data_IF_167148096658
#
_entry.id   IF_167148096658
#
_cell.length_a   1.000
_cell.length_b   1.000
_cell.length_c   1.000
_cell.angle_alpha   90.00
_cell.angle_beta   90.00
_cell.angle_gamma   90.00
#
_symmetry.space_group_name_H-M   'P 1'
#
loop_
_entity.id
_entity.type
_entity.pdbx_description
1 polymer ?
#
# COMPACT_ATOMS: atom_id res chain seq x y z
N UNK A 1 -9.25 -9.38 4.89
CA UNK A 1 -8.93 -8.73 3.44
C UNK A 1 -9.98 -9.65 2.64
N UNK A 2 -9.17 -9.91 1.07
CA UNK A 2 -9.96 -10.88 0.06
C UNK A 2 -9.98 -11.73 -0.10
N UNK A 3 -9.45 -12.44 0.73
CA UNK A 3 -9.38 -13.94 0.65
C UNK A 3 -10.32 -13.92 1.96
N UNK A 4 -9.96 -13.30 3.49
CA UNK A 4 -11.30 -13.77 4.53
C UNK A 4 -12.83 -13.09 4.03
N UNK A 5 -12.92 -12.31 3.44
CA UNK A 5 -14.31 -11.93 3.48
C UNK A 5 -14.75 -12.47 1.80
N UNK A 6 -14.21 -13.51 0.98
CA UNK A 6 -14.28 -13.90 0.10
C UNK A 6 -15.01 -15.64 0.51
N UNK A 7 -13.81 -16.14 1.52
CA UNK A 7 -14.30 -17.44 2.21
C UNK A 7 -15.56 -17.16 2.95
N UNK A 8 -15.49 -16.20 3.72
CA UNK A 8 -16.67 -15.89 4.83
C UNK A 8 -18.22 -16.18 4.25
N UNK A 9 -18.17 -15.27 2.93
CA UNK A 9 -19.11 -15.21 2.38
C UNK A 9 -19.97 -16.33 1.57
N UNK A 10 -18.60 -17.27 0.52
CA UNK A 10 -19.02 -18.48 0.43
C UNK A 10 -19.12 -19.50 1.26
N UNK A 11 -18.63 -19.72 2.48
CA UNK A 11 -18.95 -20.73 3.40
C UNK A 11 -20.56 -20.30 4.16
N UNK A 12 -21.20 -19.22 4.34
CA UNK A 12 -22.24 -18.22 4.71
C UNK A 12 -23.23 -18.97 3.63
N UNK A 13 -22.80 -18.55 2.31
CA UNK A 13 -23.91 -19.07 1.33
C UNK A 13 -24.27 -20.45 1.05
N UNK A 14 -23.34 -21.45 1.61
CA UNK A 14 -23.37 -22.71 1.73
C UNK A 14 -23.92 -23.29 2.84
N UNK A 15 -24.44 -22.46 3.88
CA UNK A 15 -25.55 -23.06 4.95
C UNK A 15 -24.44 -22.73 6.25
N UNK A 16 -23.43 -22.40 6.15
CA UNK A 16 -22.00 -22.74 7.59
C UNK A 16 -22.47 -21.47 8.04
N UNK A 17 -22.53 -21.65 9.47
CA UNK A 17 -22.33 -20.86 10.57
C UNK A 17 -21.09 -19.88 11.13
N UNK A 18 -21.04 -18.92 10.06
CA UNK A 18 -19.23 -18.35 9.77
C UNK A 18 -19.08 -16.84 10.68
N UNK A 19 -17.88 -17.05 11.17
CA UNK A 19 -17.47 -16.00 12.04
C UNK A 19 -16.09 -15.19 11.26
N UNK A 20 -16.41 -14.06 10.72
CA UNK A 20 -14.88 -13.45 10.68
C UNK A 20 -14.56 -12.33 11.53
N UNK A 21 -13.53 -12.99 11.78
CA UNK A 21 -12.32 -12.08 12.43
C UNK A 21 -11.34 -11.22 11.54
N UNK A 22 -11.42 -9.93 12.18
CA UNK A 22 -11.04 -8.61 11.37
C UNK A 22 -10.55 -7.16 12.06
N UNK A 23 -9.43 -7.15 11.85
CA UNK A 23 -8.32 -6.25 13.10
C UNK A 23 -8.82 -4.40 12.60
N UNK A 24 -9.10 -4.62 11.39
CA UNK A 24 -9.53 -3.10 10.88
C UNK A 24 -10.83 -2.75 11.57
N UNK A 25 -11.34 -1.07 11.73
CA UNK A 25 -12.40 -0.78 11.94
C UNK A 25 -13.07 -1.24 11.29
N UNK A 26 -13.27 -1.49 9.46
CA UNK A 26 -13.78 -1.68 8.33
C UNK A 26 -13.44 -3.39 7.50
N UNK A 27 -14.30 -3.89 7.07
CA UNK A 27 -14.03 -5.12 5.84
C UNK A 27 -13.13 -4.59 5.13
N UNK A 28 -12.12 -5.58 4.44
CA UNK A 28 -11.52 -5.13 3.44
C UNK A 28 -10.14 -5.58 3.45
N UNK A 29 -9.44 -5.29 4.58
CA UNK A 29 -7.76 -5.76 4.84
C UNK A 29 -7.22 -4.48 4.40
N UNK A 30 -5.86 -4.93 4.31
CA UNK A 30 -4.83 -3.80 3.25
C UNK A 30 -5.11 -3.43 2.14
N UNK A 31 -5.89 -4.05 0.95
CA UNK A 31 -6.33 -3.80 -0.16
C UNK A 31 -7.35 -2.92 -0.25
N UNK A 32 -8.35 -3.10 0.48
CA UNK A 32 -9.79 -2.08 0.24
C UNK A 32 -9.33 -0.64 1.48
N UNK A 33 -8.50 -0.79 2.45
CA UNK A 33 -8.41 0.41 3.32
C UNK A 33 -7.49 1.06 2.96
N UNK A 34 -5.91 0.23 2.88
CA UNK A 34 -4.74 1.06 2.77
C UNK A 34 -3.99 0.64 1.85
N UNK A 35 -4.32 -0.21 0.27
CA UNK A 35 -3.46 -0.73 -0.47
C UNK A 35 -4.13 -0.34 -2.38
N UNK A 36 -4.80 -1.47 -2.98
CA UNK A 36 -5.50 -1.66 -3.91
C UNK A 36 -6.43 -0.45 -4.72
N UNK A 37 -7.26 -0.38 -3.44
CA UNK A 37 -8.27 0.33 -3.98
C UNK A 37 -8.31 2.23 -3.50
N UNK A 38 -7.44 2.22 -2.35
CA UNK A 38 -7.12 3.65 -2.82
C UNK A 38 -6.02 4.40 -3.70
N UNK A 39 -5.01 3.06 -3.73
CA UNK A 39 -4.09 3.46 -5.00
C UNK A 39 -4.68 3.57 -6.64
N UNK A 40 -5.60 3.05 -6.54
CA UNK A 40 -6.46 2.69 -7.86
C UNK A 40 -7.16 4.01 -8.05
N UNK A 41 -7.23 4.35 -7.12
CA UNK A 41 -8.70 5.79 -7.34
C UNK A 41 -7.71 6.93 -7.25
N UNK A 42 -6.59 6.99 -6.94
CA UNK A 42 -4.99 7.88 -7.25
C UNK A 42 -5.10 7.88 -8.76
N UNK A 43 -4.51 6.80 -9.08
CA UNK A 43 -3.74 6.36 -10.11
C UNK A 43 -5.11 6.95 -10.83
N UNK A 44 -6.64 6.32 -10.91
CA UNK A 44 -7.61 6.89 -11.87
C UNK A 44 -7.28 8.61 -11.98
N UNK A 45 -7.25 9.17 -11.12
CA UNK A 45 -7.35 11.02 -11.48
C UNK A 45 -5.86 11.28 -12.27
N UNK A 46 -4.79 10.54 -11.76
CA UNK A 46 -3.27 10.72 -12.42
C UNK A 46 -3.45 10.40 -13.90
N UNK A 47 -3.88 9.39 -14.16
CA UNK A 47 -3.88 8.78 -15.63
C UNK A 47 -4.49 9.81 -16.15
N UNK A 48 -5.92 10.25 -15.75
CA UNK A 48 -6.91 11.46 -16.43
C UNK A 48 -6.12 12.85 -16.62
N UNK A 49 -4.89 13.19 -15.61
CA UNK A 49 -4.58 13.96 -15.81
C UNK A 49 -2.93 14.51 -16.65
N UNK A 50 -2.65 13.09 -17.04
CA UNK A 50 -1.56 12.78 -18.11
C UNK A 50 -2.12 12.90 -19.07
N UNK A 51 -3.77 12.29 -19.42
CA UNK A 51 -4.26 12.12 -20.75
C UNK A 51 -4.50 13.80 -21.17
N UNK A 52 -5.04 14.71 -20.09
CA UNK A 52 -5.28 15.72 -20.38
C UNK A 52 -4.10 16.74 -20.99
N UNK A 53 -2.81 16.19 -20.58
CA UNK A 53 -1.27 17.04 -20.87
C UNK A 53 -1.04 16.50 -22.62
N UNK A 54 -1.22 14.91 -22.67
CA UNK A 54 -0.87 14.78 -24.21
C UNK A 54 -1.98 15.23 -25.13
N UNK A 55 -3.05 16.19 -24.90
CA UNK A 55 -3.65 16.31 -25.54
C UNK A 55 -2.90 17.71 -26.44
N UNK A 56 -2.10 18.49 -25.60
CA UNK A 56 -1.46 19.29 -26.10
C UNK A 56 -0.62 18.99 -27.54
N UNK A 57 0.05 17.62 -27.80
CA UNK A 57 0.23 17.31 -29.00
C UNK A 57 -1.07 17.56 -30.27
N UNK A 58 -1.79 16.90 -30.24
CA UNK A 58 -3.11 16.94 -30.60
C UNK A 58 -3.56 18.44 -31.13
N UNK A 59 -3.18 19.59 -30.58
CA UNK A 59 -3.31 20.91 -30.55
C UNK A 59 -4.52 21.16 -29.53
N UNK A 60 -4.92 20.59 -28.69
CA UNK A 60 -5.69 21.13 -27.65
C UNK A 60 -5.02 21.08 -26.77
N UNK A 61 -4.68 22.48 -26.14
CA UNK A 61 -4.27 23.10 -24.92
C UNK A 61 -4.97 23.33 -23.34
N UNK A 62 -4.81 22.71 -22.38
CA UNK A 62 -5.44 22.84 -21.25
C UNK A 62 -4.34 23.95 -20.22
N UNK A 63 -4.96 24.62 -19.52
CA UNK A 63 -4.13 25.95 -18.68
C UNK A 63 -3.57 24.25 -17.49
N UNK A 64 -2.82 24.84 -16.98
CA UNK A 64 -1.64 24.20 -15.56
C UNK A 64 -3.13 23.52 -14.63
N UNK A 65 -2.75 22.71 -14.24
CA UNK A 65 -4.00 22.16 -12.97
C UNK A 65 -3.52 22.92 -11.78
N UNK A 66 -5.10 23.21 -10.65
CA UNK A 66 -4.97 23.36 -9.66
C UNK A 66 -5.25 22.38 -9.11
N UNK A 67 -4.35 21.93 -8.08
CA UNK A 67 -4.52 20.74 -7.06
C UNK A 67 -4.79 21.26 -5.90
N UNK A 68 -6.46 20.66 -5.30
CA UNK A 68 -6.89 20.82 -3.96
C UNK A 68 -6.87 18.98 -3.32
N UNK A 69 -5.38 19.30 -2.69
CA UNK A 69 -5.24 17.87 -2.26
C UNK A 69 -6.11 17.48 -0.92
N UNK A 70 -7.21 18.41 -0.69
CA UNK A 70 -8.08 17.86 0.39
C UNK A 70 -9.24 17.54 0.11
N UNK A 71 -9.89 17.90 -1.24
CA UNK A 71 -11.01 17.05 -2.17
C UNK A 71 -10.42 15.98 -2.89
N UNK A 72 -9.06 15.40 -3.33
CA UNK A 72 -8.49 14.73 -3.77
C UNK A 72 -8.27 13.66 -2.73
N UNK A 73 -8.23 13.82 -1.58
CA UNK A 73 -7.69 12.79 -0.67
C UNK A 73 -9.58 12.46 0.05
N UNK A 74 -10.36 13.56 -0.02
CA UNK A 74 -11.54 13.14 0.45
C UNK A 74 -12.36 12.35 -0.93
N UNK A 75 -12.06 12.15 -2.12
CA UNK A 75 -12.61 11.75 -3.58
C UNK A 75 -11.69 10.06 -3.19
N UNK A 76 -10.73 9.56 -2.96
CA UNK A 76 -10.28 9.01 -2.56
C UNK A 76 -10.86 7.99 -1.08
N UNK A 77 -10.71 8.42 0.13
CA UNK A 77 -11.85 7.93 0.71
C UNK A 77 -13.49 7.35 0.61
N UNK A 78 -14.14 8.50 -0.35
CA UNK A 78 -15.31 8.13 -0.73
C UNK A 78 -15.50 7.19 -1.28
N UNK A 79 -14.42 6.75 -2.25
CA UNK A 79 -14.48 5.51 -3.27
C UNK A 79 -14.21 4.82 -2.30
N UNK A 80 -12.89 4.11 -0.96
CA UNK A 80 -13.05 2.97 -0.03
C UNK A 80 -13.94 2.74 0.55
N UNK A 81 -14.70 4.30 1.20
CA UNK A 81 -15.72 3.88 2.13
C UNK A 81 -17.16 3.01 1.52
N UNK A 82 -17.31 3.97 0.16
CA UNK A 82 -18.11 2.75 -0.82
C UNK A 82 -18.12 1.35 -1.02
N UNK A 83 -16.97 0.94 -1.18
CA UNK A 83 -16.31 -0.20 -1.08
C UNK A 83 -16.73 -1.16 -0.09
N UNK A 84 -15.90 -0.42 1.53
CA UNK A 84 -16.26 -1.09 2.54
C UNK A 84 -17.13 -1.11 3.40
N UNK A 85 -18.22 -0.53 3.10
CA UNK A 85 -19.49 -0.46 3.37
C UNK A 85 -20.88 -1.60 2.97
N UNK A 86 -20.12 -1.40 1.15
CA UNK A 86 -20.41 -2.74 0.42
C UNK A 86 -20.49 -4.30 1.20
N UNK A 87 -18.93 -4.13 1.56
CA UNK A 87 -18.94 -5.93 2.29
C UNK A 87 -19.43 -5.70 3.45
N UNK A 88 -19.71 -4.80 4.18
CA UNK A 88 -20.43 -4.35 5.63
C UNK A 88 -21.75 -4.92 5.43
N UNK A 89 -22.30 -4.45 4.44
CA UNK A 89 -23.92 -4.59 3.85
C UNK A 89 -24.29 -6.45 3.60
N UNK A 90 -22.85 -7.15 2.60
CA UNK A 90 -23.23 -8.04 1.86
C UNK A 90 -22.54 -9.16 3.36
N UNK A 91 -21.83 -8.96 4.34
CA UNK A 91 -21.69 -9.78 5.58
C UNK A 91 -23.29 -9.78 6.32
N UNK A 92 -23.74 -8.66 6.24
CA UNK A 92 -25.16 -8.67 7.23
C UNK A 92 -26.18 -9.43 6.51
N UNK A 93 -26.32 -9.65 5.43
CA UNK A 93 -27.45 -9.84 4.68
C UNK A 93 -27.01 -11.47 4.63
N UNK A 94 -25.74 -12.10 5.09
CA UNK A 94 -25.30 -13.27 4.81
C UNK A 94 -25.04 -13.72 6.12
N UNK A 95 -25.55 -12.97 7.04
CA UNK A 95 -25.52 -13.36 8.47
C UNK A 95 -23.91 -13.90 9.12
N UNK A 96 -22.89 -13.26 8.52
CA UNK A 96 -21.71 -14.06 8.88
C UNK A 96 -21.50 -12.46 10.12
N UNK A 97 -21.32 -13.41 11.30
CA UNK A 97 -20.79 -12.65 12.64
C UNK A 97 -19.50 -11.72 12.07
N UNK A 98 -19.17 -11.04 12.07
CA UNK A 98 -18.08 -9.91 12.34
C UNK A 98 -17.41 -9.40 13.79
N UNK A 99 -16.50 -10.02 14.16
CA UNK A 99 -15.82 -9.92 15.44
C UNK A 99 -14.44 -9.16 14.99
N UNK A 100 -13.92 -8.25 15.83
CA UNK A 100 -13.10 -6.67 15.55
C UNK A 100 -12.33 -7.42 16.70
N UNK A 101 -10.73 -7.55 16.28
CA UNK A 101 -10.02 -7.96 17.15
C UNK A 101 -8.91 -8.92 16.46
N UNK A 102 -7.91 -8.83 16.90
CA UNK A 102 -6.71 -9.97 17.00
C UNK A 102 -6.64 -11.22 17.21
N UNK A 103 -6.72 -12.01 16.40
CA UNK A 103 -7.03 -13.53 16.71
C UNK A 103 -5.90 -14.28 16.78
N UNK A 104 -5.39 -15.41 18.10
CA UNK A 104 -4.50 -15.64 17.97
C UNK A 104 -5.08 -17.44 18.62
N UNK A 105 -4.32 -18.32 17.73
CA UNK A 105 -4.69 -19.93 18.25
C UNK A 105 -4.61 -20.25 19.76
N UNK A 106 -5.75 -20.53 20.34
CA UNK A 106 -5.59 -21.50 21.75
C UNK A 106 -5.14 -22.24 21.64
N UNK A 107 -5.49 -23.05 20.98
CA UNK A 107 -6.01 -24.56 20.37
C UNK A 107 -6.15 -24.64 18.85
N UNK A 108 -5.85 -25.90 18.50
CA UNK A 108 -6.72 -26.54 17.13
C UNK A 108 -7.82 -26.12 16.72
N UNK A 109 -8.75 -25.82 17.80
CA UNK A 109 -10.03 -25.75 17.54
C UNK A 109 -10.55 -23.80 18.14
N UNK A 110 -9.98 -23.72 19.23
CA UNK A 110 -10.36 -22.71 19.82
C UNK A 110 -9.63 -21.17 19.33
N UNK A 111 -9.92 -19.55 18.79
CA UNK A 111 -9.28 -18.99 18.59
C UNK A 111 -9.37 -17.75 19.36
N UNK A 112 -8.33 -17.35 20.41
CA UNK A 112 -8.46 -16.20 20.87
C UNK A 112 -8.36 -14.80 20.88
N UNK A 113 -9.70 -13.99 20.81
CA UNK A 113 -9.60 -12.67 20.07
C UNK A 113 -9.45 -11.58 20.72
N UNK A 114 -8.59 -10.92 20.72
CA UNK A 114 -7.92 -9.71 21.79
C UNK A 114 -8.88 -8.13 20.73
N UNK A 115 -9.82 -7.51 21.73
CA UNK A 115 -10.50 -6.79 20.28
C UNK A 115 -9.32 -5.28 20.67
N UNK A 116 -10.07 -4.68 19.37
CA UNK A 116 -9.14 -3.31 18.68
C UNK A 116 -9.97 -2.24 18.88
N UNK A 117 -9.92 -0.91 18.58
CA UNK A 117 -10.42 0.02 18.76
C UNK A 117 -9.70 1.01 17.85
N UNK A 118 -10.30 2.16 17.51
CA UNK A 118 -9.66 2.92 16.55
C UNK A 118 -9.31 2.70 14.99
N UNK A 119 -8.64 3.65 14.20
CA UNK A 119 -8.25 3.03 12.58
C UNK A 119 -6.72 2.74 13.49
N UNK A 120 -6.03 2.70 14.43
CA UNK A 120 -4.61 2.66 14.67
C UNK A 120 -4.63 1.29 14.97
N UNK A 121 -5.95 0.43 15.25
CA UNK A 121 -6.05 -0.88 16.00
C UNK A 121 -5.60 -1.24 17.19
N UNK A 122 -6.14 -0.11 18.08
CA UNK A 122 -5.14 -0.23 19.35
C UNK A 122 -5.51 -1.17 20.08
N UNK A 123 -5.23 -2.33 20.74
CA UNK A 123 -5.69 -3.19 21.60
C UNK A 123 -6.18 -2.50 22.88
N UNK A 124 -7.65 -3.01 23.01
CA UNK A 124 -7.89 -3.02 24.56
C UNK A 124 -8.06 -3.96 25.68
N UNK A 125 -7.15 -4.71 25.31
CA UNK A 125 -7.11 -5.61 26.46
C UNK A 125 -7.81 -6.68 26.99
N UNK A 126 -9.64 -6.30 26.03
CA UNK A 126 -10.62 -7.32 26.45
C UNK A 126 -10.60 -8.37 25.32
N UNK A 127 -10.72 -9.56 25.53
CA UNK A 127 -10.62 -10.61 24.78
C UNK A 127 -11.84 -11.88 24.79
N UNK A 128 -12.23 -12.40 23.68
CA UNK A 128 -13.33 -13.63 23.63
C UNK A 128 -12.56 -14.60 23.03
N UNK A 129 -13.16 -15.94 23.61
CA UNK A 129 -12.84 -17.18 22.47
C UNK A 129 -13.48 -17.50 21.81
N UNK A 130 -13.34 -17.94 20.55
CA UNK A 130 -14.44 -18.45 19.45
C UNK A 130 -13.91 -19.93 19.30
N UNK A 131 -14.33 -20.78 19.41
CA UNK A 131 -14.63 -22.26 19.07
C UNK A 131 -14.98 -22.39 17.73
N UNK A 132 -14.45 -23.40 16.87
CA UNK A 132 -14.82 -23.36 15.77
C UNK A 132 -14.04 -25.18 15.21
N UNK A 133 -15.01 -25.64 14.06
CA UNK A 133 -14.54 -27.37 14.06
C UNK A 133 -13.46 -26.92 12.27
N UNK A 134 -13.66 -25.88 11.58
CA UNK A 134 -12.42 -25.50 10.71
C UNK A 134 -12.48 -24.35 10.63
N UNK A 135 -10.92 -23.82 10.27
CA UNK A 135 -10.79 -22.29 10.17
C UNK A 135 -9.88 -22.09 8.65
N UNK A 136 -10.32 -21.29 8.23
CA UNK A 136 -9.27 -20.28 7.13
C UNK A 136 -8.59 -19.28 7.72
N UNK A 137 -7.11 -19.43 7.57
CA UNK A 137 -5.85 -18.34 7.90
C UNK A 137 -6.23 -17.13 6.61
N UNK A 138 -6.98 -16.16 6.98
CA UNK A 138 -6.99 -14.92 5.88
C UNK A 138 -5.94 -13.91 6.36
N UNK A 139 -4.85 -14.11 7.04
CA UNK A 139 -4.28 -12.85 8.18
C UNK A 139 -3.66 -11.80 7.07
N UNK A 140 -3.61 -11.69 6.25
CA UNK A 140 -3.14 -10.44 5.14
C UNK A 140 -1.39 -10.08 5.08
N UNK A 141 -1.43 -9.02 5.01
CA UNK A 141 0.15 -8.69 5.06
C UNK A 141 -0.07 -7.23 5.57
N UNK A 142 1.39 -6.69 6.03
CA UNK A 142 1.59 -5.07 6.59
C UNK A 142 2.48 -4.69 6.18
N UNK A 143 2.95 -3.20 5.39
CA UNK A 143 3.94 -2.40 5.57
C UNK A 143 5.09 -3.06 6.08
N UNK A 144 6.46 -3.66 5.50
CA UNK A 144 7.90 -3.63 5.99
C UNK A 144 8.48 -2.52 6.99
N UNK A 145 8.92 -2.58 7.37
CA UNK A 145 9.53 -1.66 8.62
C UNK A 145 10.89 -1.73 8.45
N UNK A 146 11.56 -0.85 7.64
CA UNK A 146 13.18 -0.73 7.96
C UNK A 146 13.73 -0.26 9.31
N UNK A 147 14.30 -1.63 10.16
CA UNK A 147 14.21 -0.63 11.55
C UNK A 147 15.59 0.38 11.48
N UNK A 148 16.26 0.63 10.38
CA UNK A 148 17.04 1.58 10.40
C UNK A 148 16.74 2.77 10.13
N UNK A 149 15.72 3.21 9.63
CA UNK A 149 14.92 4.42 8.81
C UNK A 149 15.20 5.05 10.21
N UNK A 150 15.31 6.48 10.41
CA UNK A 150 14.69 7.27 11.72
C UNK A 150 13.10 7.45 11.81
N UNK A 151 12.49 7.80 12.36
CA UNK A 151 11.32 8.49 12.45
C UNK A 151 11.00 9.72 12.47
N UNK A 152 10.27 10.04 11.20
CA UNK A 152 10.62 11.42 11.04
C UNK A 152 9.27 11.40 9.84
N UNK A 153 8.13 12.23 10.13
CA UNK A 153 6.52 11.99 9.19
C UNK A 153 7.13 12.69 8.20
N UNK A 154 8.25 12.71 7.28
CA UNK A 154 8.41 13.17 5.44
C UNK A 154 8.70 11.40 5.22
N UNK A 155 8.98 10.41 6.12
CA UNK A 155 9.22 9.29 5.87
C UNK A 155 8.57 8.44 5.86
N UNK A 156 8.00 7.43 5.17
CA UNK A 156 6.40 6.98 4.72
C UNK A 156 6.63 5.89 4.01
N UNK A 157 5.50 4.66 4.94
CA UNK A 157 5.52 3.69 4.03
C UNK A 157 4.60 4.08 3.10
N UNK A 158 3.94 2.75 2.48
CA UNK A 158 2.79 2.70 1.39
C UNK A 158 1.47 3.38 1.53
N UNK A 159 1.48 3.10 3.32
CA UNK A 159 0.06 3.75 4.01
C UNK A 159 0.14 4.70 4.31
N UNK A 160 1.07 5.26 4.52
CA UNK A 160 1.44 6.66 4.78
C UNK A 160 1.11 7.95 3.20
N UNK A 161 1.72 7.07 2.44
CA UNK A 161 1.87 7.71 1.32
C UNK A 161 0.43 8.14 0.19
N UNK A 162 -0.70 6.88 1.15
CA UNK A 162 -1.79 7.08 0.62
C UNK A 162 -2.74 8.33 1.17
N UNK A 163 -2.32 8.93 2.64
CA UNK A 163 -3.00 9.98 2.99
C UNK A 163 -2.73 11.32 2.31
N UNK A 164 -2.05 11.18 1.70
CA UNK A 164 -1.40 12.57 1.05
C UNK A 164 -1.34 13.98 1.81
N UNK A 165 -0.92 13.69 2.75
CA UNK A 165 -0.47 14.30 3.73
C UNK A 165 0.26 15.98 3.21
N UNK A 166 1.34 16.00 2.27
CA UNK A 166 1.67 16.67 1.62
C UNK A 166 2.09 16.20 0.64
N UNK A 167 2.68 17.89 -1.03
CA UNK A 167 2.90 16.84 -2.09
C UNK A 167 4.35 17.72 -1.44
N UNK A 168 5.33 16.86 -1.58
CA UNK A 168 6.78 17.48 -1.67
C UNK A 168 7.09 17.74 -3.54
N UNK A 169 8.39 18.13 -3.09
CA UNK A 169 8.94 19.14 -4.47
C UNK A 169 9.81 17.92 -5.33
N UNK A 170 10.22 16.85 -4.16
CA UNK A 170 11.36 15.61 -4.71
C UNK A 170 10.94 14.46 -3.67
N UNK A 171 10.47 13.15 -4.45
CA UNK A 171 10.24 12.41 -3.72
C UNK A 171 11.41 11.20 -4.33
N UNK A 172 11.82 10.51 -2.90
CA UNK A 172 12.89 9.43 -2.96
C UNK A 172 12.02 7.90 -2.93
N UNK A 173 11.47 7.00 -3.62
CA UNK A 173 10.92 5.88 -3.56
C UNK A 173 12.08 4.88 -3.55
N UNK A 174 12.21 4.08 -2.08
CA UNK A 174 13.16 3.23 -1.41
C UNK A 174 12.72 1.59 -2.00
N UNK A 175 12.63 0.86 -3.54
CA UNK A 175 12.06 0.00 -3.84
C UNK A 175 11.48 -0.30 -4.95
N UNK A 176 11.91 -0.44 -6.09
CA UNK A 176 11.48 -0.14 -7.52
C UNK A 176 10.42 -1.26 -7.74
N UNK A 177 9.25 -2.17 -6.27
CA UNK A 177 8.36 -2.95 -6.51
C UNK A 177 6.89 -2.11 -7.47
N UNK A 178 6.01 -2.80 -7.58
CA UNK A 178 4.72 -2.38 -7.69
C UNK A 178 4.19 -1.41 -7.22
N UNK A 179 4.11 -1.35 -6.20
CA UNK A 179 3.58 -0.07 -4.99
C UNK A 179 4.36 1.07 -4.88
N UNK A 180 5.41 1.22 -4.50
CA UNK A 180 6.32 2.07 -4.38
C UNK A 180 5.96 3.13 -6.09
N UNK A 181 6.03 2.40 -6.70
CA UNK A 181 6.14 2.44 -8.73
C UNK A 181 4.85 3.06 -8.96
N UNK A 182 3.95 2.79 -8.20
CA UNK A 182 2.18 3.45 -8.28
C UNK A 182 2.17 4.71 -7.63
N UNK A 183 2.79 4.65 -6.25
CA UNK A 183 3.11 6.05 -5.63
C UNK A 183 3.78 7.21 -6.15
N UNK A 184 4.60 6.15 -7.07
CA UNK A 184 5.77 7.21 -7.76
C UNK A 184 4.80 7.84 -8.86
N UNK A 185 4.16 7.62 -9.36
CA UNK A 185 3.55 7.46 -10.60
C UNK A 185 1.97 8.69 -10.30
N UNK A 186 2.09 8.50 -9.19
CA UNK A 186 0.76 9.75 -8.53
C UNK A 186 1.32 10.30 -8.00
N UNK A 187 2.37 10.80 -7.13
CA UNK A 187 3.23 12.22 -6.78
C UNK A 187 3.99 12.59 -8.15
N UNK A 188 4.22 11.98 -8.73
CA UNK A 188 4.73 12.68 -10.11
C UNK A 188 3.80 13.38 -10.97
N UNK A 189 2.38 12.80 -11.35
CA UNK A 189 1.63 13.70 -12.16
C UNK A 189 1.47 14.72 -11.24
N UNK A 190 1.13 14.63 -10.00
CA UNK A 190 1.12 15.76 -9.14
C UNK A 190 2.23 16.70 -9.38
N UNK A 191 2.94 16.54 -9.33
CA UNK A 191 3.87 17.77 -9.94
C UNK A 191 5.86 17.31 -8.64
N UNK A 192 5.58 16.06 -8.22
CA UNK A 192 7.05 15.93 -7.24
C UNK A 192 7.42 15.22 -8.35
N UNK A 193 8.87 16.05 -8.25
CA UNK A 193 10.15 15.26 -8.89
C UNK A 193 10.63 13.49 -8.21
N UNK A 194 10.92 12.78 -8.93
CA UNK A 194 11.16 11.04 -8.74
C UNK A 194 12.68 10.83 -8.54
N UNK A 195 13.23 10.33 -7.43
CA UNK A 195 13.99 9.27 -7.57
C UNK A 195 13.74 8.46 -7.41
N UNK A 196 14.38 7.06 -7.75
CA UNK A 196 14.11 5.57 -7.51
C UNK A 196 15.17 4.91 -6.86
N UNK A 197 15.24 3.99 -6.00
CA UNK A 197 16.41 3.10 -5.73
C UNK A 197 15.78 1.95 -5.27
N UNK A 198 16.85 0.93 -6.16
CA UNK A 198 16.04 -0.56 -6.11
C UNK A 198 17.36 -1.62 -6.13
N UNK A 199 17.74 -1.92 -5.39
CA UNK A 199 18.75 -3.71 -4.71
C UNK A 199 19.37 -3.85 -5.89
N UNK A 200 18.13 -4.48 -6.40
CA UNK A 200 17.55 -5.89 -7.84
C UNK A 200 18.71 -5.44 -9.05
N UNK A 201 18.72 -5.97 -10.11
CA UNK A 201 19.06 -5.51 -11.48
C UNK A 201 17.96 -4.88 -11.95
N UNK A 202 16.19 -4.67 -12.13
CA UNK A 202 15.71 -4.48 -12.34
C UNK A 202 14.26 -3.84 -11.56
N UNK A 203 14.05 -3.11 -12.11
CA UNK A 203 12.20 -2.83 -11.34
C UNK A 203 10.86 -3.77 -11.52
N UNK A 204 10.04 -4.01 -10.67
CA UNK A 204 9.18 -4.82 -10.33
C UNK A 204 9.41 -6.16 -10.98
N UNK A 205 10.68 -7.04 -10.18
CA UNK A 205 10.86 -8.31 -10.14
C UNK A 205 9.85 -9.60 -10.42
N UNK A 206 8.48 -9.58 -10.33
CA UNK A 206 7.53 -10.45 -10.22
C UNK A 206 6.94 -10.32 -11.64
N UNK A 207 7.29 -9.10 -12.56
CA UNK A 207 6.81 -9.52 -13.78
C UNK A 207 7.59 -9.45 -15.06
N UNK A 208 6.86 -9.88 -15.80
CA UNK A 208 7.51 -10.14 -17.47
C UNK A 208 8.89 -9.36 -17.58
N UNK A 209 9.57 -9.50 -17.86
CA UNK A 209 10.29 -8.45 -18.63
C UNK A 209 10.38 -7.71 -20.08
N UNK A 210 9.92 -8.39 -20.71
CA UNK A 210 9.61 -7.50 -21.73
C UNK A 210 8.62 -6.05 -21.30
N UNK A 211 7.39 -6.80 -20.35
CA UNK A 211 6.48 -5.78 -20.31
C UNK A 211 7.24 -4.48 -19.41
N UNK A 212 8.23 -4.86 -18.80
CA UNK A 212 8.67 -3.72 -17.63
C UNK A 212 9.51 -2.81 -18.62
N UNK A 213 10.25 -3.45 -19.44
CA UNK A 213 10.62 -2.71 -20.63
C UNK A 213 9.99 -1.69 -21.14
N UNK A 214 8.75 -2.73 -21.95
CA UNK A 214 7.41 -1.23 -22.03
C UNK A 214 7.14 -0.01 -21.24
N UNK A 215 7.07 -0.71 -19.62
CA UNK A 215 6.12 -0.15 -19.02
C UNK A 215 7.50 1.64 -18.81
N UNK A 216 9.16 0.96 -18.31
CA UNK A 216 10.03 1.86 -18.38
C UNK A 216 10.03 3.28 -19.58
N UNK A 217 10.02 2.78 -20.31
CA UNK A 217 9.73 3.21 -21.55
C UNK A 217 8.98 4.42 -21.40
N UNK A 218 7.41 4.38 -20.86
CA UNK A 218 6.61 4.96 -20.99
C UNK A 218 6.41 5.75 -20.17
N UNK A 219 7.24 5.48 -18.90
CA UNK A 219 7.44 6.17 -17.65
C UNK A 219 8.52 6.93 -17.31
N UNK A 220 9.51 6.56 -18.13
CA UNK A 220 11.18 7.47 -18.15
C UNK A 220 10.88 8.76 -18.17
N UNK A 221 9.84 9.79 -18.54
CA UNK A 221 9.91 11.50 -18.22
C UNK A 221 9.82 10.99 -17.08
N UNK A 222 9.12 10.30 -15.99
CA UNK A 222 8.84 10.71 -14.89
C UNK A 222 10.04 10.48 -13.46
N UNK A 223 10.93 10.13 -14.19
CA UNK A 223 11.88 9.98 -13.20
C UNK A 223 13.11 10.57 -13.16
N UNK A 224 13.91 11.07 -12.07
CA UNK A 224 15.06 12.09 -12.45
C UNK A 224 16.55 10.86 -12.76
N UNK A 225 16.34 10.35 -11.50
CA UNK A 225 16.84 8.96 -11.48
C UNK A 225 16.43 7.64 -11.42
N UNK A 226 16.99 6.39 -11.80
CA UNK A 226 16.54 5.33 -11.06
C UNK A 226 17.88 4.46 -11.24
N UNK A 227 18.62 4.38 -9.62
CA UNK A 227 19.18 3.73 -9.18
C UNK A 227 19.39 2.24 -9.25
N UNK A 228 19.11 1.35 -10.04
CA UNK A 228 19.38 -0.37 -10.06
C UNK A 228 20.91 -0.38 -9.43
N UNK A 229 20.81 -1.87 -8.71
CA UNK A 229 21.74 -2.71 -7.97
C UNK A 229 22.33 -1.98 -6.74
N UNK A 230 21.30 -0.86 -6.46
CA UNK A 230 21.91 0.06 -5.45
C UNK A 230 21.18 -0.37 -3.98
N UNK A 231 22.15 -0.68 -3.19
CA UNK A 231 22.00 -0.79 -1.91
C UNK A 231 21.38 0.53 -0.77
N UNK A 232 20.00 0.40 -0.26
CA UNK A 232 20.19 1.64 0.50
C UNK A 232 21.00 1.97 1.99
N UNK A 233 21.78 2.80 2.07
CA UNK A 233 22.43 2.59 3.81
C UNK A 233 22.09 3.48 4.73
N UNK A 234 21.43 4.64 4.39
CA UNK A 234 21.09 5.60 4.97
C UNK A 234 19.86 6.91 4.22
N UNK A 235 19.19 7.50 5.03
CA UNK A 235 17.92 8.22 4.76
C UNK A 235 17.61 9.72 5.65
N UNK A 236 18.24 10.47 5.11
CA UNK A 236 18.17 12.02 5.82
C UNK A 236 17.33 12.74 5.17
N UNK A 237 16.22 13.08 6.41
CA UNK A 237 15.09 13.72 4.99
C UNK A 237 14.96 15.06 5.33
N UNK A 238 15.27 15.95 4.08
CA UNK A 238 15.75 17.19 3.63
C UNK A 238 14.37 18.16 3.60
N UNK A 239 14.36 19.15 3.96
CA UNK A 239 12.95 19.81 4.24
C UNK A 239 11.75 19.64 3.38
N UNK A 240 12.37 20.03 2.45
CA UNK A 240 11.43 19.80 0.68
C UNK A 240 11.14 18.22 0.40
N UNK A 241 12.00 17.03 1.02
CA UNK A 241 11.68 15.68 -0.02
C UNK A 241 10.87 15.02 1.13
N UNK A 242 9.97 14.10 0.58
CA UNK A 242 9.73 12.52 1.36
C UNK A 242 10.37 11.47 0.89
N UNK A 243 10.37 10.52 1.59
CA UNK A 243 11.02 9.34 1.38
C UNK A 243 9.40 8.41 0.84
N UNK A 244 9.09 7.27 -0.15
CA UNK A 244 8.17 6.66 0.11
C UNK A 244 8.94 5.22 -0.31
N UNK A 245 8.74 4.57 1.48
CA UNK A 245 9.26 2.84 1.14
C UNK A 245 8.51 1.94 0.20
N UNK A 246 8.45 0.95 -0.96
CA UNK A 246 8.18 -0.02 -0.91
C UNK A 246 8.54 -1.01 -0.77
N UNK A 247 7.34 -1.41 -0.38
CA UNK A 247 7.01 -2.76 0.60
C UNK A 247 6.55 -3.74 0.47
N UNK A 248 7.59 -4.22 -0.01
CA UNK A 248 7.28 -6.57 -0.36
C UNK A 248 6.35 -6.64 0.30
N UNK A 249 5.68 -7.70 -0.31
CA UNK A 249 4.17 -7.93 0.61
C UNK A 249 5.25 -9.46 1.47
N UNK A 250 4.93 -9.57 2.46
CA UNK A 250 6.34 -10.43 3.45
C UNK A 250 4.91 -11.87 2.85
N UNK A 251 5.72 -12.72 1.89
CA UNK A 251 5.39 -14.02 1.56
C UNK A 251 6.06 -14.46 0.68
N UNK A 252 7.61 -14.99 0.67
CA UNK A 252 8.19 -15.83 0.46
C UNK A 252 9.78 -15.09 0.25
N UNK A 253 10.57 -16.01 1.06
CA UNK A 253 12.23 -16.23 1.21
C UNK A 253 12.56 -14.79 1.93
N UNK A 254 13.13 -14.97 3.43
CA UNK A 254 14.08 -14.48 4.12
C UNK A 254 14.88 -14.16 3.33
N UNK A 255 15.16 -13.03 3.21
CA UNK A 255 16.90 -12.25 2.38
C UNK A 255 16.93 -11.37 3.96
N UNK A 256 17.52 -12.10 4.21
CA UNK A 256 18.36 -11.34 5.75
C UNK A 256 19.70 -10.66 4.77
N UNK A 257 19.09 -8.98 4.64
CA UNK A 257 19.68 -8.14 4.16
C UNK A 257 20.10 -7.36 5.75
N UNK A 258 21.07 -6.92 5.91
CA UNK A 258 21.71 -6.04 6.43
C UNK A 258 21.54 -4.60 5.85
N UNK A 259 20.43 -3.82 5.96
CA UNK A 259 20.61 -2.80 4.95
C UNK A 259 20.76 -1.92 6.15
N UNK A 260 22.30 -0.91 5.96
CA UNK A 260 22.79 -0.04 6.87
C UNK A 260 22.54 1.10 5.86
N UNK A 261 21.71 2.17 6.47
CA UNK A 261 21.70 3.94 6.09
C UNK A 261 23.04 4.79 6.71
N UNK A 262 23.65 5.80 5.78
CA UNK A 262 24.06 6.79 6.28
C UNK A 262 23.99 7.81 4.94
N UNK A 263 23.81 8.63 5.81
CA UNK A 263 23.63 10.73 5.00
C UNK A 263 23.14 10.59 3.45
N UNK A 264 22.16 10.74 3.14
CA UNK A 264 21.17 10.88 1.83
C UNK A 264 22.48 10.67 1.33
N UNK A 265 23.66 10.18 0.71
CA UNK A 265 23.93 9.57 0.11
C UNK A 265 23.79 7.93 -0.75
N UNK A 266 23.43 7.97 -1.60
CA UNK A 266 23.43 6.76 -2.36
C UNK A 266 24.29 6.13 -3.04
N UNK A 267 25.64 5.34 -1.88
CA UNK A 267 26.37 4.84 -3.04
C UNK A 267 26.18 3.86 -3.42
N UNK A 268 26.42 3.82 -4.69
CA UNK A 268 26.82 2.73 -6.02
C UNK A 268 27.94 1.74 -5.66
N UNK A 269 27.08 0.82 -5.02
CA UNK A 269 28.31 -0.64 -5.07
C UNK A 269 27.55 -1.23 -5.83
N UNK A 270 28.57 -1.91 -6.59
CA UNK A 270 28.32 -2.77 -8.03
C UNK A 270 27.79 -4.10 -6.81
N UNK A 271 26.90 -4.87 -6.97
CA UNK A 271 26.60 -6.19 -6.35
C UNK A 271 27.44 -7.17 -6.79
N UNK A 272 28.63 -7.58 -6.33
CA UNK A 272 29.60 -9.00 -6.71
C UNK A 272 28.66 -9.83 -6.69
#
# INVERSE_FOLDING_TARGET
>A
GPGGYSAAFRAADLGMKTVLVERYPTLGGVCLNVGCIPSKALLHVAAGMDEASHFADLGITFGAPKIDMAKLLAHKNKVVGKLTGGLAAMARMRKVTVVRGYGAFADPHHLTVEETTGDAQAKTGKTQTIKFKTCIIAAGSQAVRLPFLPEDPRIVDSTGALQLRALPRKMLVVGGGIIGLEMGTVYSTLGARLDVVEMLDGLMQGADRDLVRVWQKMNAPRFDNVWLKTKTVGAQAEAQATTVLDVRLAGLDRLDAELELADAEVEERALE
#
